data_IF_534522113796
#
_entry.id   IF_534522113796
#
_cell.length_a   1.000
_cell.length_b   1.000
_cell.length_c   1.000
_cell.angle_alpha   90.00
_cell.angle_beta   90.00
_cell.angle_gamma   90.00
#
_symmetry.space_group_name_H-M   'P 1'
#
loop_
_entity.id
_entity.type
_entity.pdbx_description
1 polymer ?
#
# COMPACT_ATOMS: atom_id res chain seq x y z
N UNK A 1 -1.24 49.47 -32.97
CA UNK A 1 0.03 48.17 -33.17
C UNK A 1 -0.21 46.92 -32.43
N UNK A 2 -0.38 46.09 -33.47
CA UNK A 2 -1.07 44.82 -32.33
C UNK A 2 0.22 44.23 -32.05
N UNK A 3 -0.38 44.06 -30.32
CA UNK A 3 0.14 43.37 -29.50
C UNK A 3 0.03 42.25 -29.89
N UNK A 4 0.77 41.56 -30.68
CA UNK A 4 1.30 40.01 -30.68
C UNK A 4 1.53 39.07 -29.38
N UNK A 5 0.85 38.31 -29.06
CA UNK A 5 0.69 37.38 -27.48
C UNK A 5 1.78 36.58 -28.03
N UNK A 6 2.90 37.07 -27.87
CA UNK A 6 4.63 35.87 -27.93
C UNK A 6 3.96 35.08 -27.05
N UNK A 7 3.73 33.81 -27.54
CA UNK A 7 3.86 32.04 -26.85
C UNK A 7 5.42 32.13 -26.42
N UNK A 8 5.69 31.94 -24.61
CA UNK A 8 6.27 31.42 -24.23
C UNK A 8 6.44 30.01 -23.45
N UNK A 9 7.26 29.26 -24.07
CA UNK A 9 7.03 27.74 -23.64
C UNK A 9 7.58 27.69 -22.43
N UNK A 10 6.65 27.44 -21.12
CA UNK A 10 7.09 27.33 -20.09
C UNK A 10 8.05 26.12 -19.47
N UNK A 11 8.24 25.25 -20.97
CA UNK A 11 8.87 24.04 -20.72
C UNK A 11 10.31 24.09 -21.08
N UNK A 12 10.48 25.42 -21.14
CA UNK A 12 11.93 25.54 -22.06
C UNK A 12 12.70 26.47 -20.85
N UNK A 13 14.05 26.24 -20.81
CA UNK A 13 14.30 26.54 -19.39
C UNK A 13 14.43 28.54 -19.84
N UNK A 14 14.57 28.81 -20.59
CA UNK A 14 14.53 30.49 -21.26
C UNK A 14 12.62 30.72 -20.96
N UNK A 15 11.96 30.23 -21.09
CA UNK A 15 10.04 30.14 -20.74
C UNK A 15 10.18 29.73 -19.04
N UNK A 16 10.57 29.05 -18.91
CA UNK A 16 10.40 28.97 -17.35
C UNK A 16 10.99 30.08 -16.19
N UNK A 17 12.49 30.13 -16.73
CA UNK A 17 13.28 31.53 -16.26
C UNK A 17 12.41 32.69 -16.17
N UNK A 18 11.89 32.96 -17.18
CA UNK A 18 11.33 34.21 -18.02
C UNK A 18 10.17 34.42 -17.07
N UNK A 19 9.24 33.18 -16.76
CA UNK A 19 7.67 33.24 -16.36
C UNK A 19 7.80 33.01 -14.52
N UNK A 20 8.82 32.13 -14.31
CA UNK A 20 8.74 32.02 -13.25
C UNK A 20 10.06 32.78 -11.90
N UNK A 21 10.80 33.54 -12.41
CA UNK A 21 11.90 34.08 -11.69
C UNK A 21 12.77 33.35 -10.93
N UNK A 22 13.88 32.82 -11.18
CA UNK A 22 14.64 32.55 -10.40
C UNK A 22 15.03 30.48 -10.59
N UNK A 23 15.79 30.38 -10.18
CA UNK A 23 16.08 28.40 -10.53
C UNK A 23 15.52 28.22 -8.72
N UNK A 24 14.44 27.20 -9.15
CA UNK A 24 13.79 26.20 -7.97
C UNK A 24 14.92 26.55 -6.85
N UNK A 25 14.56 27.52 -5.78
CA UNK A 25 14.55 27.50 -4.72
C UNK A 25 15.48 26.20 -3.51
N UNK A 26 16.20 25.89 -3.29
CA UNK A 26 17.00 24.75 -2.65
C UNK A 26 16.15 24.75 -1.28
N UNK A 27 15.64 25.45 -0.81
CA UNK A 27 14.27 25.29 -0.03
C UNK A 27 13.12 24.53 -0.28
N UNK A 28 12.65 25.05 -1.55
CA UNK A 28 11.35 24.49 -1.75
C UNK A 28 11.44 23.20 -2.79
N UNK A 29 12.90 22.59 -3.01
CA UNK A 29 13.63 21.25 -3.25
C UNK A 29 13.12 20.47 -2.03
N UNK A 30 13.94 20.78 -0.63
CA UNK A 30 13.67 20.38 0.48
C UNK A 30 12.38 20.02 0.91
N UNK A 31 11.81 21.07 0.82
CA UNK A 31 9.85 20.88 1.47
C UNK A 31 9.41 20.28 0.68
N UNK A 32 9.84 19.60 -0.72
CA UNK A 32 9.02 19.00 -1.63
C UNK A 32 9.72 17.24 -1.16
N UNK A 33 10.89 17.15 -1.17
CA UNK A 33 11.90 15.94 -0.60
C UNK A 33 11.03 15.62 0.63
N UNK A 34 10.62 16.34 1.43
CA UNK A 34 10.46 15.87 2.77
C UNK A 34 8.98 15.64 2.53
N UNK A 35 7.86 16.37 1.67
CA UNK A 35 6.54 15.70 1.66
C UNK A 35 6.36 14.17 0.89
N UNK A 36 7.68 13.75 0.07
CA UNK A 36 7.59 12.58 -0.58
C UNK A 36 8.08 11.67 0.50
N UNK A 37 8.89 12.21 1.38
CA UNK A 37 9.65 10.99 2.57
C UNK A 37 8.34 10.32 3.40
N UNK A 38 7.30 11.99 4.06
CA UNK A 38 6.44 11.65 4.76
C UNK A 38 5.24 10.85 4.01
N UNK A 39 5.13 11.08 2.86
CA UNK A 39 4.00 10.22 1.85
C UNK A 39 4.51 8.46 2.04
N UNK A 40 5.10 8.47 1.63
CA UNK A 40 6.30 7.13 1.29
C UNK A 40 6.31 6.26 3.26
N UNK A 41 6.22 6.91 3.92
CA UNK A 41 6.43 6.43 5.22
C UNK A 41 5.04 6.13 6.04
N UNK A 42 3.98 7.31 5.34
CA UNK A 42 2.70 6.61 5.45
C UNK A 42 1.86 5.73 4.89
N UNK A 43 2.64 5.43 3.64
CA UNK A 43 2.24 4.65 2.64
C UNK A 43 2.74 3.36 3.09
N UNK A 44 3.81 3.10 3.30
CA UNK A 44 4.50 1.67 3.78
C UNK A 44 3.80 1.43 5.24
N UNK A 45 3.08 2.37 6.00
CA UNK A 45 2.74 1.99 6.58
C UNK A 45 0.76 1.30 7.30
N UNK A 46 0.86 2.16 5.97
CA UNK A 46 -1.00 1.48 5.74
C UNK A 46 -0.83 0.44 5.17
N UNK A 47 0.03 -0.21 3.92
CA UNK A 47 0.29 -1.23 2.80
C UNK A 47 0.41 -2.10 4.13
N UNK A 48 1.72 -2.01 5.38
CA UNK A 48 1.88 -3.53 6.00
C UNK A 48 0.49 -3.54 6.92
N UNK A 49 -0.05 -2.60 7.45
CA UNK A 49 -1.03 -3.11 8.19
C UNK A 49 -2.80 -3.62 7.39
N UNK A 50 -2.46 -3.49 6.01
CA UNK A 50 -3.61 -4.01 5.55
C UNK A 50 -3.23 -5.70 4.81
N UNK A 51 -1.65 -5.27 4.88
CA UNK A 51 -1.23 -7.05 4.42
C UNK A 51 -1.64 -7.83 5.42
N UNK A 52 -1.05 -7.72 6.69
CA UNK A 52 -0.79 -8.29 7.84
C UNK A 52 -2.27 -8.40 8.22
N UNK A 53 -3.55 -7.68 7.90
CA UNK A 53 -5.07 -7.89 8.47
C UNK A 53 -5.47 -9.09 7.63
N UNK A 54 -5.17 -8.76 5.95
CA UNK A 54 -5.51 -9.96 5.23
C UNK A 54 -4.70 -11.45 5.58
N UNK A 55 -3.52 -11.43 5.92
CA UNK A 55 -3.30 -12.77 5.85
C UNK A 55 -3.63 -12.88 7.64
N UNK A 56 -3.76 -12.66 8.57
CA UNK A 56 -4.55 -12.55 10.13
C UNK A 56 -6.09 -13.12 9.76
N UNK A 57 -6.65 -12.29 8.76
CA UNK A 57 -8.09 -12.83 8.42
C UNK A 57 -8.15 -13.82 7.70
N UNK A 58 -7.60 -14.46 6.97
CA UNK A 58 -6.92 -15.68 6.46
C UNK A 58 -6.84 -16.88 7.17
N UNK A 59 -6.24 -16.97 8.21
CA UNK A 59 -5.45 -17.51 8.93
C UNK A 59 -6.67 -17.94 10.03
N UNK A 60 -7.12 -16.93 10.56
CA UNK A 60 -8.48 -16.79 11.50
C UNK A 60 -9.72 -17.67 10.83
N UNK A 61 -9.87 -17.32 9.82
CA UNK A 61 -10.92 -18.43 8.54
C UNK A 61 -11.20 -19.45 8.65
N UNK A 62 -9.83 -19.98 8.45
CA UNK A 62 -9.38 -21.64 8.31
C UNK A 62 -9.36 -21.74 9.61
N UNK A 63 -9.01 -21.73 10.56
CA UNK A 63 -9.01 -22.31 12.50
C UNK A 63 -10.46 -22.19 12.72
N UNK A 64 -10.87 -20.97 12.24
CA UNK A 64 -12.61 -20.95 12.48
C UNK A 64 -13.40 -22.13 11.60
N UNK A 65 -13.09 -22.70 10.81
CA UNK A 65 -14.10 -23.54 9.86
C UNK A 65 -13.21 -24.91 10.65
N UNK A 66 -11.90 -25.04 10.75
CA UNK A 66 -11.50 -26.07 11.52
C UNK A 66 -12.56 -26.66 12.78
N UNK A 67 -12.78 -25.05 13.35
CA UNK A 67 -13.39 -26.00 14.66
C UNK A 67 -14.48 -26.13 14.69
N UNK A 68 -15.21 -25.33 14.02
CA UNK A 68 -16.60 -25.74 13.22
C UNK A 68 -16.80 -27.28 12.77
N UNK A 69 -16.17 -27.57 12.04
CA UNK A 69 -16.27 -29.05 11.67
C UNK A 69 -15.54 -30.27 12.81
N UNK A 70 -14.21 -29.57 13.52
CA UNK A 70 -14.56 -30.45 14.81
C UNK A 70 -15.54 -30.60 15.86
N UNK A 71 -16.22 -29.41 15.81
CA UNK A 71 -17.60 -29.66 16.61
C UNK A 71 -18.33 -30.73 16.01
N UNK A 72 -18.67 -30.54 14.83
CA UNK A 72 -19.57 -31.70 13.81
C UNK A 72 -19.04 -32.96 13.88
N UNK A 73 -18.06 -32.94 14.57
CA UNK A 73 -17.60 -34.96 14.33
C UNK A 73 -17.06 -35.38 13.58
N UNK A 74 -16.69 -34.40 12.48
CA UNK A 74 -16.29 -34.54 10.89
C UNK A 74 -14.46 -35.13 11.18
N UNK A 75 -13.77 -36.39 10.73
CA UNK A 75 -12.82 -37.11 11.03
C UNK A 75 -11.28 -35.73 10.50
N UNK A 76 -10.58 -35.63 11.47
CA UNK A 76 -9.61 -34.91 11.38
C UNK A 76 -8.84 -34.95 10.28
N UNK A 77 -8.81 -36.04 9.01
CA UNK A 77 -8.39 -36.26 8.17
C UNK A 77 -9.00 -35.48 7.16
N UNK A 78 -10.40 -35.89 6.82
CA UNK A 78 -11.28 -34.41 6.13
C UNK A 78 -11.29 -32.71 6.35
N UNK A 79 -11.25 -32.74 7.64
CA UNK A 79 -10.55 -31.26 8.14
C UNK A 79 -9.31 -30.69 7.83
N UNK A 80 -8.20 -31.75 7.80
CA UNK A 80 -6.83 -31.36 7.08
C UNK A 80 -6.77 -31.72 5.81
N UNK A 81 -7.71 -32.10 4.93
CA UNK A 81 -8.26 -32.05 3.61
C UNK A 81 -8.60 -30.92 3.00
N UNK A 82 -9.69 -30.19 3.72
CA UNK A 82 -10.69 -29.26 3.51
C UNK A 82 -9.97 -27.92 3.77
N UNK A 83 -8.85 -27.57 4.86
CA UNK A 83 -8.39 -26.53 5.56
C UNK A 83 -7.16 -26.56 4.82
N UNK A 84 -6.47 -27.50 4.60
CA UNK A 84 -5.18 -27.42 4.28
C UNK A 84 -4.32 -27.08 5.62
N UNK A 85 -4.93 -27.29 7.23
CA UNK A 85 -4.22 -27.67 8.07
C UNK A 85 -3.77 -28.92 8.22
N UNK A 86 -2.95 -29.33 8.99
CA UNK A 86 -1.93 -30.42 9.41
C UNK A 86 -3.02 -30.87 10.54
N UNK A 87 -2.68 -32.19 10.65
CA UNK A 87 -3.42 -32.82 11.49
C UNK A 87 -3.21 -32.69 12.96
N UNK A 88 -1.86 -32.45 13.33
CA UNK A 88 -1.55 -31.60 14.63
C UNK A 88 -2.26 -30.51 14.48
N UNK A 89 -1.95 -29.44 13.99
CA UNK A 89 -2.46 -28.53 13.57
C UNK A 89 -4.02 -28.43 13.98
N UNK A 90 -5.16 -29.19 13.54
CA UNK A 90 -6.17 -29.86 13.99
C UNK A 90 -6.32 -30.60 15.62
N UNK A 91 -5.67 -31.39 15.39
CA UNK A 91 -5.69 -31.95 17.40
C UNK A 91 -5.47 -30.57 18.51
N UNK A 92 -4.94 -29.48 17.93
CA UNK A 92 -4.17 -28.50 19.14
C UNK A 92 -5.28 -27.16 18.98
N UNK A 93 -6.69 -26.85 18.06
CA UNK A 93 -7.48 -26.53 18.01
C UNK A 93 -8.31 -26.63 18.94
#
# INVERSE_FOLDING_TARGET
MALSDKYINPLTDFGFKKLFGEEVNEKERELYEDSLKYYRDLKNVVDTAFEEGEVKGKIESKTEIAKGMKADGVPNEKIAQYTGLSTEEIENL
#
